data_IF_940222429044
#
_entry.id   IF_940222429044
#
_cell.length_a   1.000
_cell.length_b   1.000
_cell.length_c   1.000
_cell.angle_alpha   90.00
_cell.angle_beta   90.00
_cell.angle_gamma   90.00
#
_symmetry.space_group_name_H-M   'P 1'
#
loop_
_entity.id
_entity.type
_entity.pdbx_description
1 polymer ?
#
# COMPACT_ATOMS: atom_id res chain seq x y z
N UNK A 1 6.41 23.97 -20.38
CA UNK A 1 5.85 22.74 -20.70
C UNK A 1 6.14 22.21 -19.12
N UNK A 2 5.34 21.49 -18.79
CA UNK A 2 5.26 20.69 -17.00
C UNK A 2 5.55 19.26 -18.00
N UNK A 3 6.49 18.77 -17.14
CA UNK A 3 6.70 17.20 -17.60
C UNK A 3 6.07 16.57 -16.49
N UNK A 4 5.26 15.62 -16.64
CA UNK A 4 4.58 14.56 -15.41
C UNK A 4 5.56 13.33 -15.72
N UNK A 5 5.60 12.67 -14.35
CA UNK A 5 5.82 11.07 -14.31
C UNK A 5 5.38 10.69 -15.20
N UNK A 6 6.21 9.17 -16.14
CA UNK A 6 5.69 8.49 -17.19
C UNK A 6 4.35 7.17 -16.25
N UNK A 7 4.49 7.42 -15.18
CA UNK A 7 3.87 6.51 -14.69
C UNK A 7 2.70 6.73 -15.00
N UNK A 8 1.46 5.73 -15.15
CA UNK A 8 0.14 5.83 -15.50
C UNK A 8 -0.66 6.04 -14.16
N UNK A 9 -1.09 7.14 -14.37
CA UNK A 9 -2.11 8.02 -13.02
C UNK A 9 -1.15 9.17 -12.48
N UNK A 10 0.21 9.45 -12.02
CA UNK A 10 0.85 10.44 -11.50
C UNK A 10 0.91 11.11 -11.89
N UNK A 11 0.53 12.75 -11.13
CA UNK A 11 0.74 13.88 -11.78
C UNK A 11 1.93 14.70 -10.58
N UNK A 12 2.50 14.29 -10.69
CA UNK A 12 3.84 14.44 -9.87
C UNK A 12 4.91 14.78 -11.07
N UNK A 13 5.06 16.56 -11.06
CA UNK A 13 6.01 17.13 -12.10
C UNK A 13 7.60 16.27 -11.72
N UNK A 14 8.34 16.40 -12.73
CA UNK A 14 9.69 15.85 -12.43
C UNK A 14 10.28 16.60 -14.00
N UNK A 15 11.64 16.67 -13.87
CA UNK A 15 12.89 17.37 -14.93
C UNK A 15 12.81 16.69 -16.29
N UNK A 16 12.03 17.25 -17.32
CA UNK A 16 12.50 16.48 -18.59
C UNK A 16 13.47 15.22 -19.00
N UNK A 17 14.55 15.85 -18.36
CA UNK A 17 15.53 14.57 -18.53
C UNK A 17 15.23 13.15 -17.31
N UNK A 18 14.18 13.27 -16.70
CA UNK A 18 13.55 12.27 -15.80
C UNK A 18 12.49 11.19 -16.93
N UNK A 19 12.56 10.14 -16.25
CA UNK A 19 11.49 9.17 -17.02
C UNK A 19 10.16 9.58 -15.90
N UNK A 20 10.70 9.65 -15.07
CA UNK A 20 9.48 9.30 -13.36
C UNK A 20 10.10 9.83 -12.55
N UNK A 21 9.04 9.86 -11.30
CA UNK A 21 9.23 10.54 -9.82
C UNK A 21 10.32 9.30 -9.73
N UNK A 22 10.91 10.02 -8.22
CA UNK A 22 11.66 9.04 -7.80
C UNK A 22 10.82 7.71 -6.70
N UNK A 23 10.17 7.58 -6.18
CA UNK A 23 9.40 6.40 -6.29
C UNK A 23 9.33 5.19 -7.38
N UNK A 24 8.76 5.94 -8.68
CA UNK A 24 7.96 5.15 -9.39
C UNK A 24 9.22 4.62 -10.26
N UNK A 25 10.07 5.25 -10.37
CA UNK A 25 11.52 5.15 -11.25
C UNK A 25 12.28 3.47 -10.24
N UNK A 26 12.36 4.09 -9.37
CA UNK A 26 12.57 2.61 -8.18
C UNK A 26 12.16 1.51 -7.91
N UNK A 27 10.68 1.30 -8.45
CA UNK A 27 9.47 0.23 -9.04
C UNK A 27 10.18 -0.39 -9.71
N UNK A 28 10.83 0.57 -11.01
CA UNK A 28 11.06 -0.83 -12.12
C UNK A 28 12.02 -1.76 -11.83
N UNK A 29 12.12 -2.61 -12.78
CA UNK A 29 12.98 -3.31 -12.58
C UNK A 29 14.68 -3.16 -13.28
N UNK A 30 15.65 -3.29 -12.43
CA UNK A 30 16.94 -3.02 -12.81
C UNK A 30 16.90 -2.62 -14.04
N UNK A 31 17.28 -3.66 -15.08
CA UNK A 31 16.93 -3.92 -16.22
C UNK A 31 16.40 -2.99 -16.86
N UNK A 32 15.13 -2.45 -16.91
CA UNK A 32 14.43 -1.58 -17.53
C UNK A 32 14.98 -0.46 -17.28
N UNK A 33 15.11 -0.37 -16.00
CA UNK A 33 16.04 1.16 -15.34
C UNK A 33 17.22 1.48 -16.59
N UNK A 34 17.69 0.61 -16.97
CA UNK A 34 18.92 0.80 -17.57
C UNK A 34 18.97 1.13 -19.00
N UNK A 35 17.96 0.07 -19.24
CA UNK A 35 17.87 0.31 -21.31
C UNK A 35 17.29 1.74 -20.94
N UNK A 36 16.25 2.11 -20.46
CA UNK A 36 16.01 3.81 -20.75
C UNK A 36 17.46 4.56 -20.60
N UNK A 37 18.00 4.50 -19.39
CA UNK A 37 19.02 5.57 -19.55
C UNK A 37 20.43 4.89 -20.63
N UNK A 38 20.63 3.35 -21.26
CA UNK A 38 21.12 3.43 -22.39
C UNK A 38 21.16 3.83 -23.23
N UNK A 39 19.61 3.75 -23.85
CA UNK A 39 19.07 4.37 -24.70
C UNK A 39 18.56 6.20 -24.75
N UNK A 40 18.78 6.57 -23.83
CA UNK A 40 18.89 8.15 -23.76
C UNK A 40 19.72 9.07 -23.86
N UNK A 41 19.54 10.16 -24.57
CA UNK A 41 20.56 11.20 -25.17
C UNK A 41 20.06 12.27 -24.48
N UNK A 42 21.69 12.73 -23.61
CA UNK A 42 21.19 14.59 -23.35
C UNK A 42 20.69 15.29 -24.51
N UNK A 43 19.46 16.13 -24.52
CA UNK A 43 19.26 17.35 -25.22
C UNK A 43 17.95 16.65 -25.81
N UNK A 44 17.81 15.56 -25.87
CA UNK A 44 16.60 14.42 -26.61
C UNK A 44 15.38 15.07 -26.13
N UNK A 45 14.98 15.24 -24.86
CA UNK A 45 14.04 15.78 -23.75
C UNK A 45 13.93 17.24 -24.39
N UNK A 46 14.38 18.27 -24.72
CA UNK A 46 14.53 19.93 -25.82
C UNK A 46 14.40 19.51 -27.10
N UNK A 47 14.44 18.50 -27.82
CA UNK A 47 14.47 18.76 -29.51
C UNK A 47 13.34 18.13 -29.70
N UNK A 48 12.50 17.05 -28.59
CA UNK A 48 12.24 16.51 -28.62
C UNK A 48 11.82 15.18 -30.31
N UNK A 49 13.07 14.58 -30.34
CA UNK A 49 13.50 14.13 -31.35
C UNK A 49 14.42 12.08 -30.66
N UNK A 50 13.17 11.83 -29.90
CA UNK A 50 13.70 10.31 -29.36
C UNK A 50 14.34 9.31 -29.86
N UNK A 51 15.48 8.81 -30.07
CA UNK A 51 15.86 7.74 -30.51
C UNK A 51 14.93 6.44 -30.88
N UNK A 52 14.74 5.99 -31.79
CA UNK A 52 13.80 4.59 -31.92
C UNK A 52 14.14 3.43 -30.67
N UNK A 53 15.67 3.26 -30.42
CA UNK A 53 15.71 2.13 -29.32
C UNK A 53 15.20 2.61 -27.98
N UNK A 54 15.27 4.52 -27.58
CA UNK A 54 14.69 4.67 -26.36
C UNK A 54 13.01 4.90 -26.69
N UNK A 55 12.30 4.83 -27.41
CA UNK A 55 10.86 4.66 -27.74
C UNK A 55 10.70 3.22 -27.33
N UNK A 56 11.28 2.05 -28.31
CA UNK A 56 11.60 0.92 -27.29
C UNK A 56 10.95 0.80 -26.31
N UNK A 57 12.40 1.24 -25.49
CA UNK A 57 12.73 1.03 -23.95
C UNK A 57 11.49 1.49 -23.62
N UNK A 58 11.29 2.64 -23.97
CA UNK A 58 9.72 3.24 -22.95
C UNK A 58 8.75 2.86 -22.95
N UNK A 59 8.55 2.13 -24.32
CA UNK A 59 6.93 0.95 -24.38
C UNK A 59 7.30 0.22 -23.77
N UNK A 60 8.64 -0.80 -23.43
CA UNK A 60 8.78 -2.08 -22.10
C UNK A 60 8.37 -1.69 -21.35
N UNK A 61 9.16 -0.30 -20.63
CA UNK A 61 8.44 0.00 -18.97
C UNK A 61 7.07 0.22 -18.84
N UNK A 62 6.79 0.98 -20.64
CA UNK A 62 5.37 1.18 -20.06
C UNK A 62 4.32 -0.18 -20.23
N UNK A 63 4.75 -1.58 -21.08
CA UNK A 63 4.27 -2.84 -21.13
C UNK A 63 4.17 -3.34 -19.93
N UNK A 64 5.57 -3.41 -18.57
CA UNK A 64 5.41 -4.02 -17.95
C UNK A 64 5.07 -3.35 -16.58
N UNK A 65 4.78 -2.16 -16.99
CA UNK A 65 3.80 -1.23 -15.57
C UNK A 65 2.13 -1.99 -16.25
N UNK A 66 1.76 -1.54 -17.52
CA UNK A 66 0.49 -2.37 -17.35
C UNK A 66 0.43 -3.99 -16.56
N UNK A 67 1.19 -4.68 -16.77
CA UNK A 67 1.59 -5.79 -16.22
C UNK A 67 1.56 -6.39 -15.17
N UNK A 68 2.01 -5.20 -14.17
CA UNK A 68 3.03 -5.24 -12.95
C UNK A 68 2.84 -4.12 -12.21
N UNK A 69 2.65 -2.92 -12.52
CA UNK A 69 2.82 -1.56 -11.94
C UNK A 69 1.28 -0.73 -11.74
N UNK A 70 0.38 -1.50 -11.28
CA UNK A 70 -0.57 -0.99 -10.76
C UNK A 70 -2.02 -0.14 -11.35
N UNK A 71 -2.74 0.75 -11.59
CA UNK A 71 -3.94 1.26 -12.23
C UNK A 71 -3.62 1.78 -13.37
N UNK A 72 -4.67 1.84 -14.53
CA UNK A 72 -5.02 2.45 -15.40
C UNK A 72 -4.52 4.22 -15.02
N UNK A 73 -4.37 4.74 -16.11
CA UNK A 73 -4.45 6.19 -16.11
C UNK A 73 -5.69 7.03 -15.70
N UNK A 74 -5.52 7.91 -14.67
CA UNK A 74 -7.00 8.45 -13.85
C UNK A 74 -7.28 7.54 -12.93
N UNK A 75 -7.27 6.70 -12.44
CA UNK A 75 -7.31 5.97 -11.40
C UNK A 75 -6.55 6.63 -10.17
N UNK A 76 -7.02 7.30 -8.77
CA UNK A 76 -6.75 7.25 -7.42
C UNK A 76 -5.90 6.27 -7.12
N UNK A 77 -5.12 6.56 -6.31
CA UNK A 77 -4.60 5.35 -5.54
C UNK A 77 -5.30 5.66 -4.32
N UNK A 78 -5.74 4.56 -3.44
CA UNK A 78 -5.40 3.86 -1.91
C UNK A 78 -4.64 3.85 -1.56
N UNK A 79 -4.18 4.33 -0.05
CA UNK A 79 -3.08 3.98 0.87
C UNK A 79 -3.50 2.91 1.27
N UNK A 80 -2.48 1.35 1.59
CA UNK A 80 -2.89 0.37 1.81
C UNK A 80 -1.85 0.16 3.01
N UNK A 81 -2.00 -0.55 4.01
CA UNK A 81 -1.38 -1.31 5.16
C UNK A 81 -1.30 -2.88 5.26
N UNK A 82 -0.86 -3.55 5.42
CA UNK A 82 -1.23 -4.88 5.34
C UNK A 82 -0.87 -5.21 7.09
N UNK A 83 -1.52 -6.48 7.40
CA UNK A 83 -1.95 -5.87 8.83
C UNK A 83 -2.43 -7.24 9.15
N UNK A 84 -1.32 -8.35 10.28
CA UNK A 84 -2.27 -9.82 10.26
C UNK A 84 -3.31 -10.28 11.15
N UNK A 85 -3.74 -11.18 10.61
CA UNK A 85 -5.42 -11.45 11.17
C UNK A 85 -4.83 -12.39 12.93
N UNK A 86 -5.94 -11.98 13.47
CA UNK A 86 -7.57 -11.73 13.51
C UNK A 86 -7.29 -10.29 13.87
N UNK A 87 -6.15 -9.26 14.26
CA UNK A 87 -6.06 -7.84 14.24
C UNK A 87 -6.66 -6.85 13.02
N UNK A 88 -6.79 -7.50 11.76
CA UNK A 88 -7.09 -6.87 10.76
C UNK A 88 -8.32 -6.66 11.06
N UNK A 89 -9.09 -7.64 11.48
CA UNK A 89 -10.50 -8.14 11.45
C UNK A 89 -11.01 -7.18 12.63
N UNK A 90 -10.31 -7.31 13.58
CA UNK A 90 -10.62 -6.37 14.93
C UNK A 90 -10.55 -4.91 14.13
N UNK A 91 -9.68 -4.43 13.52
CA UNK A 91 -9.85 -2.92 13.08
C UNK A 91 -11.25 -2.81 12.27
N UNK A 92 -11.32 -3.28 11.12
CA UNK A 92 -12.78 -3.02 10.64
C UNK A 92 -13.78 -3.31 11.24
N UNK A 93 -13.66 -4.11 11.91
CA UNK A 93 -15.02 -3.93 12.78
C UNK A 93 -15.04 -3.64 14.09
N UNK A 94 -13.94 -2.39 14.01
CA UNK A 94 -14.60 -1.25 15.02
C UNK A 94 -14.13 -1.62 16.67
N UNK A 95 -13.47 -3.07 16.80
CA UNK A 95 -12.67 -3.39 18.22
C UNK A 95 -11.52 -2.69 18.82
N UNK A 96 -10.73 -2.52 17.59
CA UNK A 96 -9.54 -1.91 17.99
C UNK A 96 -8.83 -0.55 17.12
N UNK A 97 -9.29 0.23 17.91
CA UNK A 97 -8.93 1.46 17.65
C UNK A 97 -7.32 2.77 17.49
N UNK A 98 -6.50 1.47 17.40
CA UNK A 98 -5.01 1.73 17.48
C UNK A 98 -4.24 0.75 16.52
N UNK A 99 -3.78 1.14 15.49
CA UNK A 99 -2.20 0.11 14.83
C UNK A 99 -0.89 0.29 15.47
N UNK A 100 -0.29 -0.90 16.22
CA UNK A 100 0.93 -0.64 16.53
C UNK A 100 2.22 -0.92 15.65
N UNK A 101 3.23 0.15 15.80
CA UNK A 101 4.18 -0.09 14.69
C UNK A 101 5.32 -0.04 15.36
N UNK A 102 6.60 -0.19 15.27
CA UNK A 102 7.79 -0.11 15.47
C UNK A 102 8.21 1.01 14.60
N UNK A 103 7.49 1.94 13.82
CA UNK A 103 7.74 3.11 12.92
C UNK A 103 6.85 4.31 13.21
N UNK A 104 7.11 5.58 12.94
CA UNK A 104 6.04 6.57 12.80
C UNK A 104 5.80 6.93 11.70
N UNK A 105 4.74 7.22 11.23
CA UNK A 105 3.91 8.00 10.11
C UNK A 105 3.51 9.03 10.39
N UNK A 106 4.02 10.30 9.01
CA UNK A 106 3.11 12.10 9.15
C UNK A 106 1.83 11.21 8.63
N UNK A 107 1.20 10.52 7.89
CA UNK A 107 -0.06 9.94 7.20
C UNK A 107 -1.00 10.17 8.18
N UNK A 108 -1.95 10.91 7.30
CA UNK A 108 -3.19 11.28 8.35
C UNK A 108 -4.33 11.60 7.07
N UNK A 109 -5.02 10.61 6.65
CA UNK A 109 -5.79 10.21 5.54
C UNK A 109 -6.49 8.75 5.69
N UNK A 110 -7.51 8.54 5.00
CA UNK A 110 -7.91 6.91 4.66
C UNK A 110 -6.91 6.44 4.09
N UNK A 111 -6.88 4.60 4.48
CA UNK A 111 -6.12 4.22 4.26
C UNK A 111 -6.90 2.22 4.28
N UNK A 112 -6.51 1.90 3.61
CA UNK A 112 -7.09 0.65 3.20
C UNK A 112 -6.45 -0.89 4.42
N UNK A 113 -7.32 -1.26 4.67
CA UNK A 113 -7.01 -2.50 5.55
C UNK A 113 -6.72 -3.73 4.76
N UNK A 114 -5.16 -4.07 4.97
CA UNK A 114 -5.20 -5.49 4.14
C UNK A 114 -4.80 -6.64 5.13
N UNK A 115 -5.33 -7.96 4.73
CA UNK A 115 -4.97 -8.75 5.96
C UNK A 115 -4.00 -9.61 5.17
N UNK A 116 -2.91 -9.64 5.99
CA UNK A 116 -1.70 -10.58 5.00
C UNK A 116 -1.92 -12.11 4.95
N UNK A 117 -1.19 -12.56 4.21
CA UNK A 117 -1.38 -13.70 3.42
C UNK A 117 -1.55 -14.66 4.35
N UNK A 118 -0.44 -14.88 5.53
CA UNK A 118 0.60 -15.44 6.51
C UNK A 118 0.07 -15.48 7.93
N UNK A 119 -1.04 -17.06 8.51
CA UNK A 119 -1.27 -16.44 10.13
C UNK A 119 -1.48 -18.00 9.97
N UNK A 120 -0.09 -18.57 11.09
CA UNK A 120 -0.21 -20.02 11.89
C UNK A 120 -1.60 -20.24 13.03
N UNK A 121 -2.38 -21.46 12.59
CA UNK A 121 -3.43 -21.85 13.66
C UNK A 121 -2.98 -21.14 15.40
N UNK A 122 -1.63 -21.50 15.25
CA UNK A 122 -1.08 -21.76 17.36
C UNK A 122 -0.86 -20.08 17.21
N UNK A 123 -0.78 -19.17 16.33
CA UNK A 123 -0.67 -18.21 16.36
C UNK A 123 -2.25 -17.18 16.74
N UNK A 124 -2.81 -17.43 15.77
CA UNK A 124 -4.62 -17.51 16.03
C UNK A 124 -5.40 -17.83 17.04
N UNK A 125 -4.78 -18.59 17.76
CA UNK A 125 -5.39 -19.58 19.15
C UNK A 125 -4.49 -18.51 19.95
N UNK A 126 -2.89 -18.46 20.30
CA UNK A 126 -2.43 -17.28 21.13
C UNK A 126 -3.03 -16.60 21.41
N UNK A 127 -3.54 -15.39 20.39
CA UNK A 127 -3.72 -13.78 20.26
C UNK A 127 -5.05 -13.96 20.59
N UNK A 128 -6.39 -14.79 20.44
CA UNK A 128 -7.56 -15.40 20.84
C UNK A 128 -7.37 -15.07 22.10
N UNK A 129 -7.07 -16.46 22.86
CA UNK A 129 -6.97 -16.16 24.06
C UNK A 129 -6.16 -15.15 24.66
N UNK A 130 -5.53 -14.19 24.41
CA UNK A 130 -4.69 -13.23 25.40
C UNK A 130 -5.71 -11.77 25.08
N UNK A 131 -6.65 -11.94 24.33
CA UNK A 131 -8.18 -11.09 24.01
C UNK A 131 -9.35 -11.32 25.02
N UNK A 132 -8.80 -12.16 25.77
CA UNK A 132 -10.11 -12.67 27.03
C UNK A 132 -10.23 -11.83 27.92
N UNK A 133 -9.43 -11.05 28.34
CA UNK A 133 -9.43 -9.83 29.00
C UNK A 133 -9.93 -8.60 28.62
N UNK A 134 -9.83 -8.38 27.12
CA UNK A 134 -10.57 -6.79 26.78
C UNK A 134 -11.62 -7.10 25.78
N UNK A 135 -12.23 -8.30 24.89
CA UNK A 135 -13.01 -8.46 24.57
C UNK A 135 -13.94 -10.33 24.67
N UNK A 136 -15.07 -10.57 24.12
CA UNK A 136 -15.61 -11.52 24.22
C UNK A 136 -15.01 -11.76 22.70
N UNK A 137 -14.30 -12.90 22.56
CA UNK A 137 -13.43 -13.60 22.09
C UNK A 137 -14.50 -14.34 21.04
N UNK A 138 -15.42 -14.91 21.47
CA UNK A 138 -16.40 -15.38 20.22
C UNK A 138 -17.24 -14.82 19.57
N UNK A 139 -16.97 -13.30 19.69
CA UNK A 139 -16.99 -12.31 18.74
C UNK A 139 -15.82 -12.49 17.55
N UNK A 140 -15.30 -13.02 17.62
CA UNK A 140 -13.73 -13.21 16.40
C UNK A 140 -13.93 -14.34 15.66
N UNK A 141 -14.55 -14.23 14.65
CA UNK A 141 -15.04 -15.50 13.79
C UNK A 141 -13.61 -16.72 13.65
N UNK A 142 -13.84 -17.80 13.51
CA UNK A 142 -12.92 -19.01 13.39
C UNK A 142 -12.00 -18.74 12.04
N UNK A 143 -10.49 -19.18 12.59
CA UNK A 143 -9.71 -19.59 11.92
C UNK A 143 -9.61 -19.88 10.49
N UNK A 144 -10.93 -20.21 10.13
CA UNK A 144 -10.97 -20.67 8.64
C UNK A 144 -11.71 -19.55 7.98
N UNK A 145 -12.58 -18.74 9.01
CA UNK A 145 -13.75 -17.98 8.28
C UNK A 145 -12.67 -16.66 8.39
N UNK A 146 -11.58 -16.87 8.33
CA UNK A 146 -11.00 -14.84 8.04
C UNK A 146 -9.98 -15.15 7.30
N UNK A 147 -10.67 -13.84 6.17
CA UNK A 147 -10.05 -13.73 4.65
C UNK A 147 -8.76 -13.71 4.86
N UNK A 148 -7.79 -13.74 4.14
CA UNK A 148 -6.42 -13.40 3.91
C UNK A 148 -5.88 -13.21 2.43
N UNK A 149 -4.86 -12.34 2.31
CA UNK A 149 -4.54 -12.26 1.24
C UNK A 149 -5.26 -11.28 0.35
N UNK A 150 -5.45 -10.21 1.16
CA UNK A 150 -6.82 -9.20 0.41
C UNK A 150 -7.20 -8.01 1.17
N UNK A 151 -7.66 -6.98 0.88
CA UNK A 151 -8.31 -5.88 1.64
C UNK A 151 -9.62 -6.17 1.86
N UNK A 152 -10.01 -6.31 3.46
CA UNK A 152 -10.81 -6.64 4.07
C UNK A 152 -11.83 -5.91 5.03
N UNK A 153 -11.00 -4.25 4.73
CA UNK A 153 -11.73 -2.52 5.09
C UNK A 153 -11.00 -2.02 4.93
N UNK A 154 -11.49 -0.74 5.44
CA UNK A 154 -10.92 0.93 5.60
C UNK A 154 -10.93 1.11 7.16
N UNK A 155 -9.99 2.21 7.11
CA UNK A 155 -9.94 3.19 8.83
C UNK A 155 -9.55 4.10 8.09
N UNK A 156 -9.34 5.08 9.38
CA UNK A 156 -8.96 7.14 9.20
C UNK A 156 -8.04 6.58 9.89
N UNK A 157 -6.04 7.45 9.71
CA UNK A 157 -5.15 7.57 10.52
C UNK A 157 -5.36 8.93 11.07
N UNK A 158 -5.71 9.30 12.00
CA UNK A 158 -5.61 10.56 13.13
C UNK A 158 -4.57 11.29 13.57
N UNK A 159 -3.98 10.26 14.29
CA UNK A 159 -3.00 10.60 15.26
C UNK A 159 -1.87 9.11 14.53
N UNK A 160 -0.80 9.83 15.02
CA UNK A 160 0.66 8.88 15.31
C UNK A 160 1.55 9.13 16.49
N UNK A 161 1.23 8.51 17.92
CA UNK A 161 0.87 8.70 19.61
C UNK A 161 2.26 7.40 19.44
N UNK A 162 3.12 8.14 20.67
CA UNK A 162 4.18 7.44 21.71
C UNK A 162 3.15 6.81 22.77
N UNK A 163 2.59 7.27 23.60
CA UNK A 163 1.47 6.67 24.35
C UNK A 163 0.04 6.67 24.44
N UNK A 164 -0.36 6.20 24.83
CA UNK A 164 -2.14 6.17 24.64
C UNK A 164 -2.39 5.47 25.95
N UNK A 165 -4.39 6.05 25.84
CA UNK A 165 -4.47 4.58 27.42
C UNK A 165 -5.42 3.49 27.04
N UNK A 166 -5.26 3.61 25.84
CA UNK A 166 -6.48 2.69 24.49
C UNK A 166 -5.87 1.22 25.51
N UNK A 167 -6.62 0.59 25.49
CA UNK A 167 -5.86 -1.10 25.74
C UNK A 167 -5.07 -1.54 24.42
N UNK A 168 -5.65 -1.18 23.37
CA UNK A 168 -4.59 -2.06 22.19
C UNK A 168 -3.70 -1.59 21.95
N UNK A 169 -3.03 0.21 23.03
CA UNK A 169 -2.22 0.73 22.37
C UNK A 169 -1.09 -0.29 23.10
N UNK A 170 0.37 -0.96 22.24
CA UNK A 170 1.49 -1.44 22.83
C UNK A 170 2.56 -1.22 21.81
N UNK A 171 3.69 -1.60 22.32
CA UNK A 171 5.13 -0.68 21.58
C UNK A 171 5.25 0.41 21.75
N UNK A 172 6.52 1.48 20.83
CA UNK A 172 6.88 2.16 21.04
C UNK A 172 5.69 2.68 20.26
N UNK A 173 5.24 2.52 19.18
CA UNK A 173 4.00 3.55 18.36
C UNK A 173 2.61 3.00 18.31
N UNK A 174 1.66 4.01 17.81
CA UNK A 174 0.19 3.50 17.89
C UNK A 174 0.29 4.67 16.64
N UNK A 175 -0.71 3.87 15.57
CA UNK A 175 -1.63 5.06 14.55
C UNK A 175 -2.88 4.85 15.00
N UNK A 176 -3.50 5.72 15.68
CA UNK A 176 -4.44 5.98 16.02
C UNK A 176 -5.92 6.38 15.01
N UNK A 177 -6.87 5.03 15.00
CA UNK A 177 -7.89 4.71 13.82
C UNK A 177 -9.18 5.41 14.28
N UNK A 178 -9.46 5.88 13.43
CA UNK A 178 -10.98 6.30 12.98
C UNK A 178 -12.02 5.49 12.00
N UNK A 179 -13.39 5.74 12.17
CA UNK A 179 -14.37 5.57 10.92
C UNK A 179 -13.60 4.46 10.38
N UNK A 180 -13.50 3.27 10.89
CA UNK A 180 -13.39 1.86 10.54
C UNK A 180 -14.17 1.47 10.25
N UNK A 181 -14.64 0.61 9.07
CA UNK A 181 -15.68 -0.24 8.54
C UNK A 181 -14.81 -1.42 7.65
N UNK A 182 -15.54 -2.96 7.46
CA UNK A 182 -15.21 -3.57 6.53
C UNK A 182 -15.76 -3.23 5.11
N UNK A 183 -15.24 -3.93 4.44
CA UNK A 183 -15.54 -3.46 2.98
C UNK A 183 -15.68 -5.19 2.50
N UNK A 184 -16.12 -5.44 0.55
CA UNK A 184 -16.29 -6.61 0.23
C UNK A 184 -14.62 -7.00 -0.09
N UNK A 185 -14.11 -8.32 0.58
CA UNK A 185 -13.03 -9.06 0.25
C UNK A 185 -12.90 -8.47 -0.98
N UNK A 186 -11.57 -8.68 -1.24
CA UNK A 186 -10.68 -8.36 -2.44
C UNK A 186 -9.42 -8.77 -2.35
N UNK A 187 -8.76 -10.01 -2.95
CA UNK A 187 -7.82 -10.47 -3.36
C UNK A 187 -6.98 -9.40 -3.73
N UNK A 188 -5.06 -9.11 -3.04
CA UNK A 188 -4.32 -8.55 -3.37
C UNK A 188 -3.15 -8.84 -2.54
N UNK A 189 -2.40 -8.30 -3.29
CA UNK A 189 -0.86 -9.21 -2.73
C UNK A 189 -0.58 -8.00 -1.93
N UNK A 190 -0.31 -8.34 -1.10
CA UNK A 190 0.23 -7.05 -0.14
C UNK A 190 1.74 -6.78 0.12
N UNK A 191 2.19 -5.22 0.75
CA UNK A 191 3.88 -5.21 1.03
C UNK A 191 4.12 -4.74 2.30
N UNK A 192 5.33 -5.08 2.69
CA UNK A 192 5.63 -3.92 3.91
C UNK A 192 5.73 -2.98 3.86
N UNK A 193 5.43 -1.99 4.74
CA UNK A 193 5.30 -0.60 5.44
C UNK A 193 3.83 -0.30 4.01
N UNK A 194 3.76 1.35 3.65
CA UNK A 194 2.48 1.56 3.32
C UNK A 194 2.91 1.25 1.65
N UNK A 195 1.67 0.83 1.00
CA UNK A 195 1.34 0.27 -0.59
C UNK A 195 0.24 1.01 -0.81
N UNK A 196 0.47 1.21 -2.30
CA UNK A 196 -0.92 1.87 -3.10
C UNK A 196 -1.56 0.81 -3.60
N UNK A 197 -2.96 0.81 -3.48
CA UNK A 197 -3.76 0.03 -4.18
C UNK A 197 -4.71 0.85 -5.13
N UNK A 198 -4.54 0.84 -6.38
CA UNK A 198 -5.92 1.12 -7.35
C UNK A 198 -7.26 1.58 -6.93
N UNK A 199 -7.78 2.61 -6.94
CA UNK A 199 -9.16 2.54 -6.78
C UNK A 199 -9.82 1.75 -7.13
N UNK A 200 -9.63 1.85 -9.26
CA UNK A 200 -10.22 1.13 -9.87
C UNK A 200 -10.21 -0.64 -9.33
N UNK A 201 -9.29 -1.22 -8.33
CA UNK A 201 -9.71 -2.36 -8.09
C UNK A 201 -10.18 -2.44 -6.44
N UNK A 202 -11.02 -1.66 -6.31
CA UNK A 202 -11.79 -1.00 -5.12
C UNK A 202 -13.17 -1.36 -5.48
#
# INVERSE_FOLDING_TARGET
>A
MRHLCHWPGCQVEVPPAKWGCTPHWYQLPKALRDQIWATYRPGQEITKTPSRAYIEAAQAVQAWIKEHGGPPPGSRWAPALSIRQPWAWLIVNGFKDIENREWRTPFRGRFLVHASKTMARVYYNEVRDSLQDVMEVNQIPAYEDLPRGGIVGEARIVDCVDRSDSPWFMGPHGFVLREAKPLPFREWKGRLQFFDVPEVAL
#
